data_IF_481108683007
#
_entry.id   IF_481108683007
#
_cell.length_a   1.000
_cell.length_b   1.000
_cell.length_c   1.000
_cell.angle_alpha   90.00
_cell.angle_beta   90.00
_cell.angle_gamma   90.00
#
_symmetry.space_group_name_H-M   'P 1'
#
loop_
_entity.id
_entity.type
_entity.pdbx_description
1 polymer ?
#
# COMPACT_ATOMS: atom_id res chain seq x y z
N UNK A 1 -19.01 -5.55 -18.45
CA UNK A 1 -18.81 -5.77 -16.94
C UNK A 1 -17.95 -4.76 -16.68
N UNK A 2 -18.01 -4.24 -15.16
CA UNK A 2 -16.79 -3.22 -14.75
C UNK A 2 -16.11 -4.24 -14.06
N UNK A 3 -15.05 -3.04 -14.06
CA UNK A 3 -14.18 -4.23 -13.06
C UNK A 3 -14.40 -3.69 -11.39
N UNK A 4 -14.41 -4.31 -10.22
CA UNK A 4 -14.36 -4.23 -9.16
C UNK A 4 -13.00 -4.89 -8.52
N UNK A 5 -12.87 -3.89 -7.38
CA UNK A 5 -11.76 -4.50 -6.26
C UNK A 5 -12.46 -4.19 -4.91
N UNK A 6 -12.20 -5.29 -4.42
CA UNK A 6 -12.10 -5.16 -2.87
C UNK A 6 -10.71 -4.82 -2.00
N UNK A 7 -11.01 -3.74 -1.02
CA UNK A 7 -10.04 -2.78 -0.38
C UNK A 7 -10.10 -2.51 0.69
N UNK A 8 -9.22 -2.47 1.68
CA UNK A 8 -9.00 -2.43 3.14
C UNK A 8 -9.49 -1.26 3.71
N UNK A 9 -10.86 -1.28 3.98
CA UNK A 9 -11.57 -0.06 4.70
C UNK A 9 -11.29 -0.23 6.60
N UNK A 10 -11.18 0.65 7.22
CA UNK A 10 -11.04 1.07 8.42
C UNK A 10 -12.08 1.04 8.90
N UNK A 11 -11.96 2.08 10.26
CA UNK A 11 -13.36 2.92 11.13
C UNK A 11 -14.16 3.68 10.08
N UNK A 12 -13.76 3.81 9.14
CA UNK A 12 -14.77 4.29 7.86
C UNK A 12 -14.48 3.71 6.53
N UNK A 13 -15.84 3.74 6.03
CA UNK A 13 -15.48 3.55 4.48
C UNK A 13 -15.04 4.18 3.46
N UNK A 14 -14.50 5.33 3.88
CA UNK A 14 -13.64 6.01 2.85
C UNK A 14 -12.12 5.95 3.60
N UNK A 15 -11.61 5.20 4.61
CA UNK A 15 -9.97 5.30 4.64
C UNK A 15 -9.76 3.84 4.54
N UNK A 16 -8.91 3.87 3.65
CA UNK A 16 -8.63 2.80 2.78
C UNK A 16 -6.74 2.77 3.13
N UNK A 17 -6.77 1.78 3.55
CA UNK A 17 -5.00 2.09 4.09
C UNK A 17 -4.37 0.76 3.58
N UNK A 18 -4.45 -0.14 2.84
CA UNK A 18 -4.00 -1.26 2.90
C UNK A 18 -3.00 -1.45 1.58
N UNK A 19 -1.53 -0.82 1.99
CA UNK A 19 -0.21 -1.12 1.13
C UNK A 19 -0.30 -1.73 -0.06
N UNK A 20 -1.20 -3.04 -0.36
CA UNK A 20 -1.32 -3.64 -1.61
C UNK A 20 -2.35 -3.03 -2.23
N UNK A 21 -3.14 -2.66 -1.69
CA UNK A 21 -4.95 -2.05 -2.25
C UNK A 21 -3.90 -0.78 -3.37
N UNK A 22 -3.21 0.11 -2.66
CA UNK A 22 -2.43 1.00 -3.28
C UNK A 22 -1.85 1.18 -4.21
N UNK A 23 -1.01 -0.02 -4.75
CA UNK A 23 -0.30 -0.61 -5.48
C UNK A 23 -1.21 -0.74 -6.71
N UNK A 24 -1.89 -1.74 -6.30
CA UNK A 24 -3.04 -1.94 -7.25
C UNK A 24 -4.08 -0.51 -7.49
N UNK A 25 -4.46 0.34 -7.21
CA UNK A 25 -5.07 1.62 -7.81
C UNK A 25 -4.33 2.40 -8.09
N UNK A 26 -2.88 2.80 -7.87
CA UNK A 26 -1.62 3.40 -9.09
C UNK A 26 -1.66 2.36 -10.18
N UNK A 27 -1.56 1.00 -10.13
CA UNK A 27 -1.84 0.49 -11.26
C UNK A 27 -3.10 0.32 -12.66
N UNK A 28 -3.91 0.46 -11.78
CA UNK A 28 -5.08 0.81 -12.72
C UNK A 28 -5.16 1.89 -13.45
N UNK A 29 -4.87 2.96 -12.30
CA UNK A 29 -4.76 4.84 -12.57
C UNK A 29 -3.77 4.86 -13.92
N UNK A 30 -2.72 4.22 -13.84
CA UNK A 30 -2.33 4.24 -14.92
C UNK A 30 -2.16 4.00 -16.18
N UNK A 31 -2.56 2.62 -16.10
CA UNK A 31 -3.88 2.16 -17.36
C UNK A 31 -4.75 2.68 -17.83
N UNK A 32 -5.40 3.72 -17.19
CA UNK A 32 -6.35 4.32 -17.56
C UNK A 32 -7.76 3.81 -17.52
N UNK A 33 -7.83 2.65 -16.13
CA UNK A 33 -8.93 1.89 -16.05
C UNK A 33 -9.77 2.09 -14.40
N UNK A 34 -10.77 2.49 -15.06
CA UNK A 34 -12.01 2.78 -14.37
C UNK A 34 -12.28 1.81 -13.30
N UNK A 35 -12.68 1.71 -11.73
CA UNK A 35 -12.19 0.40 -11.09
C UNK A 35 -13.60 0.89 -9.49
N UNK A 36 -14.71 -0.08 -9.85
CA UNK A 36 -15.38 -0.05 -8.47
C UNK A 36 -14.18 -0.79 -7.29
N UNK A 37 -14.03 0.32 -5.89
CA UNK A 37 -13.28 -0.24 -4.96
C UNK A 37 -14.08 -0.39 -3.71
N UNK A 38 -14.10 -1.37 -3.85
CA UNK A 38 -15.49 -2.14 -2.82
C UNK A 38 -14.96 -2.24 -0.94
N UNK A 39 -15.12 -1.41 -0.20
CA UNK A 39 -15.06 -1.87 1.26
C UNK A 39 -15.03 -3.06 1.65
N UNK A 40 -13.76 -3.10 2.41
CA UNK A 40 -13.57 -4.81 2.66
C UNK A 40 -12.70 -4.54 3.95
N UNK A 41 -13.62 -4.91 5.21
CA UNK A 41 -13.58 -5.83 6.50
C UNK A 41 -12.22 -6.82 6.76
N UNK A 42 -11.60 -6.97 7.80
CA UNK A 42 -10.48 -7.69 7.81
C UNK A 42 -11.35 -9.31 8.09
N UNK A 43 -12.37 -9.02 8.69
CA UNK A 43 -13.47 -10.44 9.05
C UNK A 43 -14.34 -9.95 8.23
N UNK A 44 -14.79 -9.78 7.06
CA UNK A 44 -16.12 -9.97 6.22
C UNK A 44 -14.80 -11.06 4.81
N UNK A 45 -14.60 -12.27 5.19
CA UNK A 45 -13.99 -13.09 5.01
C UNK A 45 -14.65 -13.94 3.78
N UNK A 46 -16.33 -13.95 3.98
CA UNK A 46 -17.18 -14.21 2.70
C UNK A 46 -17.45 -13.41 1.59
N UNK A 47 -17.19 -12.40 1.48
CA UNK A 47 -17.34 -11.11 1.04
C UNK A 47 -16.37 -11.71 -0.39
N UNK A 48 -15.04 -12.43 0.04
CA UNK A 48 -13.64 -12.75 -0.73
C UNK A 48 -14.05 -14.15 -1.28
N UNK A 49 -14.65 -15.02 -0.50
CA UNK A 49 -14.60 -16.36 -0.40
C UNK A 49 -14.49 -17.02 -1.78
N UNK A 50 -14.82 -16.26 -2.73
CA UNK A 50 -15.08 -16.99 -3.99
C UNK A 50 -13.82 -16.75 -4.66
N UNK A 51 -12.87 -15.81 -4.29
CA UNK A 51 -11.68 -15.87 -4.85
C UNK A 51 -10.08 -17.16 -4.43
N UNK A 52 -10.72 -17.67 -3.00
CA UNK A 52 -10.19 -18.98 -2.10
C UNK A 52 -8.97 -17.76 -1.62
N UNK A 53 -9.06 -16.88 -1.30
CA UNK A 53 -8.70 -16.00 -0.52
C UNK A 53 -8.80 -15.30 0.79
N UNK A 54 -8.07 -15.29 1.77
CA UNK A 54 -8.40 -14.46 3.47
C UNK A 54 -7.70 -13.02 3.20
N UNK A 55 -7.60 -12.35 2.16
CA UNK A 55 -7.03 -10.85 2.11
C UNK A 55 -6.74 -10.20 0.74
N UNK A 56 -7.09 -8.84 0.91
CA UNK A 56 -7.04 -7.71 -0.16
C UNK A 56 -5.91 -7.48 -0.69
N UNK A 57 -5.26 -7.12 -1.89
CA UNK A 57 -6.45 -7.10 -2.65
C UNK A 57 -7.07 -7.85 -3.83
N UNK A 58 -8.31 -8.08 -4.31
CA UNK A 58 -8.64 -9.04 -4.83
C UNK A 58 -9.68 -8.47 -6.18
N UNK A 59 -8.62 -8.65 -7.50
CA UNK A 59 -9.88 -7.92 -8.42
C UNK A 59 -10.26 -8.67 -8.96
N UNK A 60 -11.73 -8.49 -9.36
CA UNK A 60 -13.06 -8.64 -10.41
C UNK A 60 -12.59 -8.41 -11.53
N UNK A 61 -12.79 -9.02 -12.73
CA UNK A 61 -12.39 -8.13 -14.12
C UNK A 61 -13.53 -9.13 -14.99
N UNK A 62 -14.59 -9.11 -15.42
CA UNK A 62 -16.01 -9.88 -15.93
C UNK A 62 -15.82 -11.70 -14.89
N UNK A 63 -15.38 -12.43 -15.47
CA UNK A 63 -14.90 -13.48 -14.59
C UNK A 63 -14.01 -14.24 -14.32
N UNK A 64 -13.11 -12.97 -14.27
CA UNK A 64 -11.91 -13.57 -14.08
C UNK A 64 -11.87 -12.73 -12.39
N UNK A 65 -11.31 -13.51 -11.50
CA UNK A 65 -10.89 -13.14 -10.14
C UNK A 65 -9.31 -12.96 -10.07
N UNK A 66 -8.87 -12.07 -9.73
CA UNK A 66 -7.34 -12.47 -9.19
C UNK A 66 -6.86 -11.21 -7.76
N UNK A 67 -6.02 -12.17 -7.31
CA UNK A 67 -5.13 -11.85 -6.03
C UNK A 67 -3.75 -11.53 -6.35
N UNK A 68 -3.24 -11.28 -4.76
CA UNK A 68 -2.11 -10.55 -5.00
C UNK A 68 -1.65 -9.25 -5.56
N UNK A 69 -1.32 -8.24 -5.12
CA UNK A 69 -0.89 -6.67 -5.77
C UNK A 69 0.47 -7.10 -7.38
N UNK A 70 1.08 -8.26 -7.04
CA UNK A 70 1.72 -8.04 -8.35
C UNK A 70 1.39 -8.76 -9.43
N UNK A 71 0.14 -9.69 -8.82
CA UNK A 71 -0.57 -10.69 -9.85
C UNK A 71 -0.83 -10.45 -10.66
N UNK A 72 -1.61 -9.22 -9.97
CA UNK A 72 -2.76 -7.74 -10.46
C UNK A 72 -2.05 -7.48 -11.50
N UNK A 73 -0.46 -6.77 -11.36
CA UNK A 73 -0.07 -6.15 -12.35
C UNK A 73 0.17 -6.94 -13.65
N UNK A 74 0.79 -8.14 -13.46
CA UNK A 74 0.76 -8.77 -14.54
C UNK A 74 -0.24 -9.43 -15.43
N UNK A 75 -1.64 -9.54 -14.47
CA UNK A 75 -2.91 -9.50 -15.20
C UNK A 75 -3.10 -8.46 -16.18
N UNK A 76 -3.40 -6.84 -15.80
CA UNK A 76 -3.37 -5.45 -16.35
C UNK A 76 -2.08 -5.70 -17.60
N UNK A 77 -1.19 -6.31 -17.45
CA UNK A 77 -0.53 -5.92 -18.35
C UNK A 77 -0.84 -7.03 -19.82
N UNK A 78 -1.22 -8.13 -19.29
CA UNK A 78 -1.93 -9.89 -20.19
C UNK A 78 -3.05 -8.80 -20.91
N UNK A 79 -3.88 -8.33 -19.96
CA UNK A 79 -5.06 -8.35 -20.40
C UNK A 79 -5.46 -6.99 -21.08
N UNK A 80 -4.84 -6.02 -21.05
CA UNK A 80 -4.84 -4.56 -21.34
C UNK A 80 -3.21 -4.13 -21.21
N UNK A 81 -2.51 -4.35 -22.59
CA UNK A 81 -1.02 -4.38 -22.77
C UNK A 81 -0.64 -3.15 -23.14
N UNK A 82 -1.78 -2.10 -23.51
CA UNK A 82 -1.13 -0.43 -23.64
C UNK A 82 -0.59 0.19 -22.08
N UNK A 83 0.43 0.65 -22.72
CA UNK A 83 0.66 1.25 -20.78
C UNK A 83 1.31 -0.22 -20.15
N UNK A 84 2.14 -0.52 -20.36
CA UNK A 84 2.54 -1.95 -19.80
C UNK A 84 3.30 -1.61 -18.41
N UNK A 85 2.90 -2.00 -17.45
CA UNK A 85 3.65 -1.55 -15.89
C UNK A 85 4.92 -2.21 -15.47
N UNK A 86 5.16 -3.92 -15.93
CA UNK A 86 5.95 -4.64 -15.73
C UNK A 86 7.04 -4.65 -16.91
N UNK A 87 6.79 -4.60 -18.16
CA UNK A 87 7.62 -4.76 -19.13
C UNK A 87 8.12 -6.27 -19.66
N UNK A 88 8.76 -6.77 -19.97
CA UNK A 88 9.15 -7.91 -20.63
C UNK A 88 10.22 -8.46 -20.04
N UNK A 89 9.96 -9.65 -19.72
CA UNK A 89 11.24 -11.12 -19.77
C UNK A 89 12.06 -10.10 -18.56
N UNK A 90 13.34 -9.74 -18.04
CA UNK A 90 13.97 -9.56 -17.15
C UNK A 90 13.16 -8.38 -16.66
N UNK A 91 12.95 -7.18 -17.50
CA UNK A 91 11.95 -6.07 -16.66
C UNK A 91 11.15 -6.40 -15.72
N UNK A 92 10.32 -7.32 -15.68
CA UNK A 92 9.11 -8.01 -15.02
C UNK A 92 9.56 -8.56 -13.54
N UNK A 93 10.74 -9.01 -13.64
CA UNK A 93 11.49 -9.43 -12.57
C UNK A 93 12.47 -8.72 -11.91
N UNK A 94 13.33 -7.60 -12.56
CA UNK A 94 13.85 -6.75 -11.76
C UNK A 94 12.40 -5.82 -10.99
N UNK A 95 11.45 -5.50 -11.45
CA UNK A 95 10.01 -5.12 -10.77
C UNK A 95 9.60 -6.00 -8.96
N UNK A 96 9.40 -7.63 -9.76
CA UNK A 96 9.48 -7.99 -9.00
C UNK A 96 10.30 -8.41 -7.55
N UNK A 97 12.04 -7.82 -7.53
CA UNK A 97 12.45 -7.02 -6.28
C UNK A 97 12.17 -6.04 -5.78
N UNK A 98 12.01 -5.06 -6.33
CA UNK A 98 10.74 -4.08 -5.63
C UNK A 98 9.86 -4.75 -4.80
N UNK A 99 8.90 -4.75 -5.06
CA UNK A 99 8.08 -5.82 -4.83
C UNK A 99 9.07 -6.14 -2.99
N UNK A 100 9.73 -7.00 -3.03
CA UNK A 100 9.90 -7.85 -2.06
C UNK A 100 11.05 -6.64 -0.90
N UNK A 101 11.56 -5.68 -1.85
CA UNK A 101 12.12 -4.64 -1.11
C UNK A 101 11.14 -3.58 -0.17
N UNK A 102 10.15 -3.27 -0.59
CA UNK A 102 9.14 -3.24 0.03
C UNK A 102 8.29 -3.64 1.37
N UNK A 103 8.14 -5.12 0.89
CA UNK A 103 7.55 -5.54 1.88
C UNK A 103 8.55 -6.05 3.24
N UNK A 104 10.04 -6.13 2.62
CA UNK A 104 10.92 -6.96 3.57
C UNK A 104 11.97 -6.13 4.33
N UNK A 105 11.73 -4.91 3.67
CA UNK A 105 13.26 -3.92 3.95
C UNK A 105 12.26 -2.60 4.82
N UNK A 106 11.00 -1.82 3.71
CA UNK A 106 10.82 -1.20 4.13
C UNK A 106 9.24 -0.98 5.12
N UNK A 107 8.36 -2.29 4.79
CA UNK A 107 7.22 -2.87 5.97
C UNK A 107 7.68 -2.58 7.17
N UNK A 108 8.72 -3.28 7.63
CA UNK A 108 9.00 -3.83 9.26
C UNK A 108 9.09 -1.81 9.68
N UNK A 109 10.12 -1.46 9.67
CA UNK A 109 10.08 0.10 9.77
C UNK A 109 9.29 0.77 9.92
N UNK A 110 8.26 0.84 9.10
CA UNK A 110 6.89 1.47 8.93
C UNK A 110 6.00 0.80 9.55
N UNK A 111 5.67 -0.10 10.07
CA UNK A 111 5.00 -0.80 10.66
C UNK A 111 5.34 -0.95 12.14
N UNK A 112 6.28 -0.92 12.67
CA UNK A 112 6.94 -0.51 14.05
C UNK A 112 6.77 0.61 14.59
N UNK A 113 7.09 1.62 13.28
CA UNK A 113 6.58 2.87 13.90
C UNK A 113 5.26 3.93 13.75
N UNK A 114 4.28 2.64 13.22
CA UNK A 114 2.72 3.51 12.87
C UNK A 114 1.30 2.42 13.70
N UNK A 115 2.32 1.11 14.19
CA UNK A 115 1.38 0.58 14.49
C UNK A 115 0.06 0.05 15.45
N UNK A 116 0.57 1.41 16.33
CA UNK A 116 -0.77 1.74 17.17
C UNK A 116 -1.78 2.76 16.58
N UNK A 117 -1.22 3.94 15.30
CA UNK A 117 -2.27 4.47 14.57
C UNK A 117 -2.76 3.05 13.69
N UNK A 118 -2.56 2.15 13.11
CA UNK A 118 -2.74 1.28 12.15
C UNK A 118 -4.31 0.65 13.14
N UNK A 119 -3.57 0.60 14.50
CA UNK A 119 -4.30 0.01 15.32
C UNK A 119 -5.88 0.56 15.54
N UNK A 120 -5.57 2.00 15.83
CA UNK A 120 -6.32 2.89 16.10
C UNK A 120 -7.10 3.35 14.72
N UNK A 121 -6.90 3.10 13.34
CA UNK A 121 -7.72 2.87 12.28
C UNK A 121 -8.38 1.93 11.73
N UNK A 122 -7.93 0.54 12.13
CA UNK A 122 -8.62 -0.27 11.82
C UNK A 122 -10.39 -0.37 12.85
N UNK A 123 -11.24 -1.26 12.02
CA UNK A 123 -12.74 -0.72 12.26
C UNK A 123 -12.89 -1.29 13.66
N UNK A 124 -13.68 -0.78 14.34
CA UNK A 124 -14.00 -1.53 15.67
C UNK A 124 -14.11 -2.89 15.26
N UNK A 125 -14.90 -3.46 15.09
CA UNK A 125 -15.77 -5.23 14.59
C UNK A 125 -14.17 -5.64 14.79
N UNK A 126 -13.09 -5.00 14.11
CA UNK A 126 -12.03 -6.34 13.56
C UNK A 126 -10.69 -6.00 14.43
N UNK A 127 -11.09 -5.22 15.70
CA UNK A 127 -9.47 -4.64 16.54
C UNK A 127 -9.49 -5.92 17.59
N UNK A 128 -10.25 -6.86 17.84
CA UNK A 128 -9.81 -7.74 18.45
C UNK A 128 -9.50 -9.23 17.77
N UNK A 129 -9.89 -9.40 16.62
CA UNK A 129 -9.30 -10.12 14.95
C UNK A 129 -8.10 -9.48 15.02
N UNK A 130 -7.43 -8.41 14.82
CA UNK A 130 -6.33 -7.55 14.43
C UNK A 130 -5.07 -7.64 15.62
N UNK A 131 -5.38 -7.69 17.03
CA UNK A 131 -4.66 -7.62 18.10
C UNK A 131 -4.30 -9.53 18.36
N UNK A 132 -5.37 -10.16 18.29
CA UNK A 132 -5.25 -11.32 18.31
C UNK A 132 -4.19 -12.29 17.14
N UNK A 133 -4.37 -12.03 16.11
CA UNK A 133 -3.95 -12.40 15.07
C UNK A 133 -2.20 -11.70 14.81
N UNK A 134 -1.72 -10.51 15.11
CA UNK A 134 -0.54 -9.41 14.89
C UNK A 134 0.16 -10.36 16.35
N UNK A 135 -0.44 -10.17 17.19
CA UNK A 135 0.45 -10.49 18.54
C UNK A 135 0.78 -11.83 18.56
N UNK A 136 -0.05 -12.89 18.00
CA UNK A 136 0.32 -13.81 17.55
C UNK A 136 1.45 -13.81 16.87
N UNK A 137 1.99 -13.82 15.95
CA UNK A 137 2.35 -13.54 14.94
C UNK A 137 3.73 -12.51 15.47
N UNK A 138 3.33 -11.68 16.39
CA UNK A 138 4.69 -10.97 16.76
C UNK A 138 5.65 -11.81 18.46
N UNK A 139 4.91 -12.61 18.90
CA UNK A 139 5.02 -12.98 19.95
C UNK A 139 5.11 -12.16 20.51
N UNK A 140 4.71 -10.95 21.14
CA UNK A 140 4.44 -9.78 22.63
C UNK A 140 3.50 -8.83 21.66
N UNK A 141 3.20 -8.11 23.16
CA UNK A 141 1.86 -7.30 23.03
C UNK A 141 2.15 -6.11 20.96
N UNK A 142 0.94 -5.58 21.15
CA UNK A 142 1.40 -4.67 20.50
C UNK A 142 1.92 -3.72 20.38
N UNK A 143 1.51 -3.07 21.62
CA UNK A 143 2.68 -2.00 22.15
C UNK A 143 3.78 -1.98 22.77
N UNK A 144 4.25 -3.50 22.57
CA UNK A 144 5.57 -3.89 22.85
C UNK A 144 6.02 -3.53 21.35
N UNK A 145 5.80 -4.41 20.32
CA UNK A 145 5.95 -3.99 19.04
C UNK A 145 6.01 -2.67 18.78
N UNK A 146 5.11 -1.92 18.96
CA UNK A 146 5.45 -0.60 18.91
C UNK A 146 6.45 0.54 19.26
N UNK A 147 7.09 0.70 18.04
CA UNK A 147 8.48 1.81 18.62
C UNK A 147 9.28 2.49 17.61
N UNK A 148 8.23 3.60 17.72
CA UNK A 148 8.98 5.13 16.57
C UNK A 148 9.88 4.97 16.30
N UNK A 149 10.83 5.34 17.15
CA UNK A 149 12.20 5.59 17.14
C UNK A 149 12.81 4.37 16.59
N UNK A 150 12.71 3.30 16.85
CA UNK A 150 13.08 2.22 16.26
C UNK A 150 12.84 2.03 14.91
N UNK A 151 11.51 2.30 14.52
CA UNK A 151 11.00 1.62 13.29
C UNK A 151 11.66 2.99 12.44
N UNK A 152 11.52 3.92 12.73
CA UNK A 152 12.51 5.31 12.03
C UNK A 152 13.66 5.01 11.52
N UNK A 153 14.48 4.79 12.49
CA UNK A 153 15.84 4.49 12.23
C UNK A 153 15.92 2.82 11.44
N UNK A 154 14.81 1.81 11.47
CA UNK A 154 15.11 0.43 10.40
C UNK A 154 14.51 1.43 9.19
N UNK A 155 13.91 2.18 8.68
CA UNK A 155 13.02 2.72 7.90
C UNK A 155 14.38 3.61 7.08
N UNK A 156 14.43 4.44 8.27
CA UNK A 156 16.08 5.49 7.60
C UNK A 156 16.98 4.93 6.92
N UNK A 157 17.56 3.55 7.51
CA UNK A 157 18.43 2.63 6.69
C UNK A 157 18.31 1.84 5.32
N UNK A 158 16.47 0.91 5.46
CA UNK A 158 16.19 0.99 4.37
C UNK A 158 15.85 1.78 2.89
N UNK A 159 15.61 2.93 3.53
CA UNK A 159 15.88 4.00 1.96
C UNK A 159 16.57 3.97 1.54
N UNK A 160 18.38 4.02 2.35
CA UNK A 160 19.42 4.09 1.53
C UNK A 160 19.75 4.11 -0.37
N UNK A 161 19.26 2.76 -0.36
CA UNK A 161 19.61 2.78 -1.90
C UNK A 161 18.39 3.59 -2.68
N UNK A 162 16.90 4.19 -2.38
CA UNK A 162 16.35 4.62 -2.77
C UNK A 162 16.61 6.00 -2.33
N UNK A 163 17.54 6.91 -1.85
CA UNK A 163 17.85 8.37 -1.90
C UNK A 163 18.75 8.12 -3.17
N UNK A 164 19.90 6.79 -2.87
CA UNK A 164 20.67 6.87 -3.94
C UNK A 164 20.16 7.03 -5.81
N UNK A 165 19.24 6.59 -6.07
CA UNK A 165 18.11 6.42 -6.94
C UNK A 165 17.99 7.78 -7.22
N UNK A 166 17.20 8.02 -6.42
CA UNK A 166 16.24 9.18 -6.47
C UNK A 166 16.99 10.81 -6.60
N UNK A 167 18.61 10.98 -5.85
CA UNK A 167 19.37 11.51 -6.89
C UNK A 167 19.90 11.67 -8.04
N UNK A 168 19.70 10.74 -8.44
CA UNK A 168 19.41 10.51 -10.05
C UNK A 168 18.95 11.04 -10.91
N UNK A 169 17.46 10.35 -10.48
CA UNK A 169 16.19 10.90 -11.31
C UNK A 169 14.93 10.64 -10.86
N UNK A 170 14.00 11.49 -11.00
CA UNK A 170 12.65 12.00 -10.16
C UNK A 170 11.86 10.60 -9.47
N UNK A 171 11.82 9.49 -10.25
CA UNK A 171 11.37 8.08 -9.77
C UNK A 171 12.31 6.88 -10.15
N UNK A 172 11.85 6.02 -9.35
CA UNK A 172 12.54 5.32 -9.22
C UNK A 172 12.73 4.02 -11.09
N UNK A 173 12.04 3.93 -11.99
CA UNK A 173 12.01 4.02 -13.52
C UNK A 173 12.59 4.93 -13.93
N UNK A 174 13.20 6.20 -13.69
CA UNK A 174 13.53 7.09 -14.65
C UNK A 174 12.93 8.36 -14.54
N UNK A 175 12.76 9.30 -15.21
CA UNK A 175 12.04 10.38 -15.98
C UNK A 175 10.21 10.55 -15.05
N UNK A 176 9.67 8.71 -15.24
CA UNK A 176 8.54 9.12 -14.76
C UNK A 176 8.26 8.08 -14.01
N UNK A 177 6.76 7.29 -13.55
CA UNK A 177 6.73 6.88 -12.44
C UNK A 177 6.61 5.01 -13.42
N UNK A 178 6.32 3.96 -13.03
CA UNK A 178 6.95 2.62 -12.95
C UNK A 178 5.83 1.61 -12.11
N UNK A 179 6.09 0.42 -12.37
CA UNK A 179 5.72 -0.59 -11.69
C UNK A 179 6.46 -0.78 -10.54
N UNK A 180 7.52 -0.26 -10.63
CA UNK A 180 8.58 -0.29 -9.09
C UNK A 180 8.02 1.08 -8.16
N UNK A 181 7.77 1.97 -8.55
CA UNK A 181 7.90 2.97 -7.81
C UNK A 181 6.01 2.76 -7.08
N UNK A 182 4.98 2.35 -8.08
CA UNK A 182 3.83 1.53 -7.82
C UNK A 182 4.00 0.92 -6.12
N UNK A 183 5.11 -0.43 -6.48
CA UNK A 183 4.95 -1.07 -5.64
C UNK A 183 5.54 -0.83 -4.14
N UNK A 184 6.32 0.43 -4.52
CA UNK A 184 7.14 1.04 -3.36
C UNK A 184 5.96 2.36 -2.49
N UNK A 185 5.51 2.32 -3.26
CA UNK A 185 4.33 3.87 -2.92
C UNK A 185 3.59 2.99 -1.73
N UNK A 186 3.38 1.82 -2.07
CA UNK A 186 1.91 1.25 -1.41
C UNK A 186 2.51 1.52 0.23
N UNK A 187 4.26 1.28 0.71
CA UNK A 187 4.13 1.39 2.46
C UNK A 187 4.10 2.64 2.33
N UNK A 188 4.48 3.48 2.04
CA UNK A 188 4.53 5.06 2.16
C UNK A 188 2.54 5.53 1.91
N UNK A 189 1.70 5.29 1.12
CA UNK A 189 0.43 5.57 1.44
C UNK A 189 -0.33 4.67 2.47
N UNK A 190 0.12 3.71 3.19
CA UNK A 190 0.09 2.89 4.54
C UNK A 190 0.38 3.82 5.81
N UNK A 191 1.80 4.29 5.61
CA UNK A 191 1.84 5.65 6.69
C UNK A 191 0.81 6.85 6.37
N UNK A 192 0.53 6.92 5.34
CA UNK A 192 -0.21 8.56 5.03
C UNK A 192 -1.44 8.47 6.09
N UNK A 193 -2.01 6.94 5.31
CA UNK A 193 -3.68 6.95 5.08
C UNK A 193 -3.85 6.55 6.71
N UNK A 194 -2.71 5.97 7.22
CA UNK A 194 -3.33 5.48 8.62
C UNK A 194 -2.70 6.22 10.14
N UNK A 195 -1.91 7.04 9.57
CA UNK A 195 -1.34 7.76 10.64
C UNK A 195 -0.92 9.35 10.17
N UNK A 196 -0.55 10.25 11.63
CA UNK A 196 -0.01 11.68 11.41
C UNK A 196 1.47 11.36 11.24
N UNK A 197 2.42 10.60 11.26
CA UNK A 197 3.77 10.15 11.70
C UNK A 197 4.17 10.96 10.58
N UNK A 198 5.48 11.28 10.75
CA UNK A 198 6.29 11.76 9.99
C UNK A 198 7.45 11.02 9.54
N UNK A 199 7.10 10.28 8.46
CA UNK A 199 8.42 9.10 8.55
C UNK A 199 9.58 9.34 7.54
N UNK A 200 9.66 10.52 7.00
CA UNK A 200 10.72 11.29 6.52
C UNK A 200 10.62 12.35 6.49
N UNK A 201 12.26 13.54 6.63
CA UNK A 201 12.58 14.94 6.50
C UNK A 201 12.01 15.50 5.08
N UNK A 202 11.08 16.64 4.97
CA UNK A 202 10.98 17.39 4.25
C UNK A 202 12.60 17.72 3.22
N UNK A 203 13.33 17.45 3.58
CA UNK A 203 14.63 17.42 2.78
C UNK A 203 15.15 16.58 1.96
N UNK A 204 14.97 15.15 2.45
CA UNK A 204 15.04 13.75 1.87
C UNK A 204 14.37 13.57 0.55
N UNK A 205 15.30 13.27 -0.38
CA UNK A 205 14.94 13.32 -2.07
C UNK A 205 13.66 12.22 -2.12
N UNK A 206 14.09 11.21 -1.03
CA UNK A 206 12.07 10.20 -0.90
C UNK A 206 11.30 10.88 -0.63
N UNK A 207 10.89 12.19 0.10
CA UNK A 207 9.74 12.78 0.61
C UNK A 207 9.61 13.97 -0.57
N UNK A 208 10.09 14.25 -1.53
CA UNK A 208 10.41 14.81 -2.79
C UNK A 208 9.53 13.53 -3.58
N UNK A 209 10.65 12.83 -4.69
CA UNK A 209 9.39 11.12 -4.73
C UNK A 209 8.12 11.51 -4.76
N UNK A 210 7.77 11.34 -3.24
CA UNK A 210 6.50 10.42 -2.56
C UNK A 210 5.48 12.15 -2.90
N UNK A 211 5.95 12.92 -2.54
CA UNK A 211 5.37 14.42 -3.36
C UNK A 211 4.51 14.08 -4.59
N UNK A 212 5.86 13.81 -5.68
CA UNK A 212 5.42 13.66 -6.96
C UNK A 212 4.38 13.06 -7.29
N UNK A 213 4.23 11.73 -6.35
CA UNK A 213 3.38 10.16 -6.02
C UNK A 213 2.35 10.82 -5.91
N UNK A 214 2.06 11.26 -5.08
CA UNK A 214 0.38 12.16 -4.71
C UNK A 214 -0.06 12.72 -5.75
N UNK A 215 0.66 13.72 -6.78
CA UNK A 215 0.33 14.00 -7.82
C UNK A 215 -0.14 13.74 -9.00
N UNK A 216 0.21 12.04 -9.07
CA UNK A 216 -0.22 10.92 -10.18
C UNK A 216 -1.21 10.77 -10.56
N UNK A 217 -1.76 10.49 -11.05
CA UNK A 217 -2.84 10.55 -11.77
C UNK A 217 -4.29 11.60 -11.28
N UNK A 218 -4.27 11.94 -11.27
CA UNK A 218 -5.29 13.28 -10.71
C UNK A 218 -5.12 13.23 -9.37
N UNK A 219 -4.44 13.28 -8.77
CA UNK A 219 -4.25 13.19 -7.14
C UNK A 219 -4.83 11.80 -6.34
N UNK A 220 -5.17 10.75 -7.12
CA UNK A 220 -5.34 9.69 -6.04
C UNK A 220 -4.78 9.50 -5.14
N UNK A 221 -3.49 9.69 -4.77
CA UNK A 221 -2.74 9.36 -3.11
C UNK A 221 -2.77 10.67 -2.42
N UNK A 222 -2.84 11.98 -3.20
CA UNK A 222 -3.09 13.03 -2.44
C UNK A 222 -4.26 13.24 -1.63
N UNK A 223 -5.46 12.69 -2.23
CA UNK A 223 -7.04 13.31 -2.07
C UNK A 223 -7.35 12.11 -1.54
N UNK A 224 -6.29 11.15 -1.25
CA UNK A 224 -6.98 9.67 -0.13
C UNK A 224 -7.08 10.53 1.18
N UNK A 225 -8.73 9.93 1.63
CA UNK A 225 -8.82 9.94 3.12
C UNK A 225 -8.13 9.59 3.97
N UNK A 226 -7.47 9.90 5.03
CA UNK A 226 -6.48 10.08 6.33
C UNK A 226 -6.94 10.02 7.35
N UNK A 227 -6.59 9.41 7.87
CA UNK A 227 -7.11 8.98 9.63
C UNK A 227 -7.33 10.84 10.19
N UNK A 228 -6.55 11.39 9.77
CA UNK A 228 -7.08 12.77 10.23
C UNK A 228 -7.97 13.39 10.25
N UNK A 229 -8.74 12.92 8.72
CA UNK A 229 -9.83 13.40 8.49
C UNK A 229 -10.87 13.03 8.64
N UNK A 230 -11.15 12.02 9.66
CA UNK A 230 -11.67 11.00 10.19
C UNK A 230 -12.01 11.57 11.85
N UNK A 231 -13.85 12.12 11.86
CA UNK A 231 -14.33 11.86 13.43
C UNK A 231 -13.86 10.98 14.17
N UNK A 232 -13.31 11.35 15.20
CA UNK A 232 -12.66 10.30 16.67
C UNK A 232 -11.25 9.63 16.06
N UNK A 233 -10.94 9.63 15.02
CA UNK A 233 -9.49 9.21 14.25
C UNK A 233 -8.74 9.15 15.07
N UNK A 234 -8.66 10.22 16.21
CA UNK A 234 -7.13 10.11 17.56
C UNK A 234 -7.85 10.47 18.63
N UNK A 235 -9.36 9.72 18.92
CA UNK A 235 -9.98 9.57 19.94
C UNK A 235 -9.54 8.63 20.49
N UNK A 236 -8.94 8.51 21.66
CA UNK A 236 -8.04 7.42 22.54
C UNK A 236 -9.93 7.08 23.61
#
# INVERSE_FOLDING_TARGET
>A
MGRKMFDLCGRDERLRFSPYCWRVKFALAHKGLDCEFVPWKFTDKEAIAFSDQSKVPVLVDGDQSVVDSYEIFRYLDRVYPDKPLLGDGPAAERARFFKFYAERSLAPGVMRTILMDVFNAVHPDDREYFRTTREKAFGRTLEEMHSPSQGLSMLDKALEPMRGRLEESPFLEGDEAGASDYLVVGAFMWARVASAADLISNADPVYAWFQRMLDLHGGIGRNATRIVDIDGGYAN
#
